data_IF_069976846432
#
_entry.id   IF_069976846432
#
_cell.length_a   1.000
_cell.length_b   1.000
_cell.length_c   1.000
_cell.angle_alpha   90.00
_cell.angle_beta   90.00
_cell.angle_gamma   90.00
#
_symmetry.space_group_name_H-M   'P 1'
#
loop_
_entity.id
_entity.type
_entity.pdbx_description
1 polymer ?
#
# COMPACT_ATOMS: atom_id res chain seq x y z
N UNK A 1 3.59 48.65 -17.85
CA UNK A 1 3.26 47.95 -16.71
C UNK A 1 2.09 47.02 -17.29
N UNK A 2 1.62 46.37 -18.43
CA UNK A 2 0.51 46.17 -18.94
C UNK A 2 1.21 44.91 -19.72
N UNK A 3 2.83 44.65 -20.03
CA UNK A 3 3.06 43.38 -20.64
C UNK A 3 3.25 42.36 -19.64
N UNK A 4 4.11 42.97 -18.78
CA UNK A 4 4.36 41.90 -17.28
C UNK A 4 3.80 40.87 -16.78
N UNK A 5 2.23 41.82 -16.36
CA UNK A 5 0.52 41.27 -15.76
C UNK A 5 0.44 40.52 -16.99
N UNK A 6 0.65 40.40 -18.30
CA UNK A 6 -0.36 39.58 -19.02
C UNK A 6 0.70 38.44 -19.37
N UNK A 7 1.54 38.25 -19.03
CA UNK A 7 2.87 37.58 -19.09
C UNK A 7 2.16 36.40 -17.93
N UNK A 8 2.19 36.94 -16.68
CA UNK A 8 1.80 36.34 -15.58
C UNK A 8 0.73 35.49 -15.55
N UNK A 9 -0.56 36.20 -16.42
CA UNK A 9 -1.82 35.89 -16.56
C UNK A 9 -1.90 34.59 -17.56
N UNK A 10 -0.65 34.52 -18.46
CA UNK A 10 -0.56 33.49 -19.85
C UNK A 10 -0.19 32.42 -18.93
N UNK A 11 0.98 32.53 -17.69
CA UNK A 11 1.42 31.62 -17.11
C UNK A 11 0.83 30.54 -16.10
N UNK A 12 -0.29 31.47 -15.28
CA UNK A 12 -1.29 31.00 -14.59
C UNK A 12 -1.64 29.33 -14.75
N UNK A 13 -1.86 29.15 -15.85
CA UNK A 13 -2.42 27.93 -16.68
C UNK A 13 -1.47 26.60 -16.56
N UNK A 14 -0.66 27.00 -17.17
CA UNK A 14 0.46 25.68 -17.35
C UNK A 14 1.13 26.08 -16.49
N UNK A 15 1.52 26.91 -15.58
CA UNK A 15 2.10 26.54 -14.11
C UNK A 15 1.11 26.00 -13.07
N UNK A 16 0.24 26.27 -12.86
CA UNK A 16 -0.85 25.60 -12.12
C UNK A 16 -0.87 23.96 -12.78
N UNK A 17 -1.06 23.64 -13.99
CA UNK A 17 -0.98 22.45 -14.60
C UNK A 17 0.84 21.80 -13.79
N UNK A 18 1.27 22.16 -13.98
CA UNK A 18 2.73 21.68 -13.68
C UNK A 18 2.82 21.35 -11.95
N UNK A 19 2.62 22.46 -11.40
CA UNK A 19 2.16 22.61 -9.76
C UNK A 19 1.41 21.40 -9.21
N UNK A 20 0.54 21.15 -9.62
CA UNK A 20 -0.85 20.33 -9.33
C UNK A 20 0.48 19.09 -9.72
N UNK A 21 0.53 18.48 -11.27
CA UNK A 21 0.90 16.83 -10.99
C UNK A 21 2.34 17.42 -10.40
N UNK A 22 3.00 18.21 -10.22
CA UNK A 22 4.10 17.66 -9.23
C UNK A 22 3.47 17.80 -7.58
N UNK A 23 2.96 17.94 -7.28
CA UNK A 23 2.43 17.87 -5.58
C UNK A 23 2.09 16.22 -5.59
N UNK A 24 1.25 16.32 -6.80
CA UNK A 24 0.55 14.65 -6.99
C UNK A 24 1.39 13.90 -6.56
N UNK A 25 2.51 13.34 -7.92
CA UNK A 25 3.51 12.79 -7.74
C UNK A 25 4.77 12.72 -6.41
N UNK A 26 4.83 13.80 -6.19
CA UNK A 26 6.13 13.96 -4.90
C UNK A 26 4.78 13.34 -3.67
N UNK A 27 3.50 13.84 -3.17
CA UNK A 27 2.78 12.97 -2.70
C UNK A 27 2.86 11.13 -2.70
N UNK A 28 2.67 11.03 -3.63
CA UNK A 28 2.71 9.44 -3.85
C UNK A 28 4.06 8.77 -3.92
N UNK A 29 5.07 9.70 -4.86
CA UNK A 29 6.16 8.86 -4.84
C UNK A 29 7.29 8.93 -3.73
N UNK A 30 7.26 9.47 -2.35
CA UNK A 30 7.85 9.54 -1.74
C UNK A 30 9.27 9.72 -1.80
N UNK A 31 9.85 10.14 -3.37
CA UNK A 31 11.39 10.63 -3.68
C UNK A 31 12.45 11.17 -2.83
N UNK A 32 11.55 12.01 -1.91
CA UNK A 32 12.06 13.12 -0.80
C UNK A 32 12.20 12.62 0.62
N UNK A 33 11.70 11.29 0.67
CA UNK A 33 11.57 10.85 1.91
C UNK A 33 12.93 9.92 2.05
N UNK A 34 13.61 10.00 3.04
CA UNK A 34 14.61 9.04 3.40
C UNK A 34 14.01 7.87 4.19
N UNK A 35 14.32 6.84 3.92
CA UNK A 35 13.67 5.47 4.77
C UNK A 35 14.22 5.28 5.67
N UNK A 36 14.31 6.38 6.65
CA UNK A 36 14.86 6.24 8.09
C UNK A 36 14.28 6.13 9.36
N UNK A 37 13.49 4.65 8.62
CA UNK A 37 12.72 3.83 9.91
C UNK A 37 13.17 2.35 9.62
N UNK A 38 14.45 1.95 9.92
CA UNK A 38 14.36 0.65 9.54
C UNK A 38 14.35 0.68 11.05
N UNK A 39 13.23 -0.18 11.91
CA UNK A 39 13.56 -0.24 13.13
C UNK A 39 13.93 -1.72 12.95
N UNK A 40 15.26 -1.73 13.53
CA UNK A 40 15.39 -3.12 14.01
C UNK A 40 14.34 -3.39 14.83
N UNK A 41 13.55 -4.58 14.39
CA UNK A 41 12.62 -5.68 14.81
C UNK A 41 13.42 -6.34 15.88
N UNK A 42 14.24 -6.86 16.68
CA UNK A 42 14.33 -7.74 17.40
C UNK A 42 13.53 -8.68 17.28
N UNK A 43 13.76 -9.72 16.91
CA UNK A 43 12.62 -10.79 16.92
C UNK A 43 13.31 -11.92 17.96
N UNK A 44 13.00 -11.37 18.90
CA UNK A 44 13.03 -12.79 20.37
C UNK A 44 12.15 -13.95 19.91
N UNK A 45 12.85 -14.88 18.96
CA UNK A 45 12.66 -16.12 18.96
C UNK A 45 12.34 -17.37 19.92
N UNK A 46 11.78 -17.33 20.98
CA UNK A 46 10.99 -18.31 21.99
C UNK A 46 11.83 -19.41 21.35
N UNK A 47 12.11 -20.82 22.06
CA UNK A 47 12.16 -21.60 21.70
C UNK A 47 11.12 -22.46 22.01
N UNK A 48 10.90 -23.26 20.59
CA UNK A 48 9.41 -23.49 20.42
C UNK A 48 9.99 -25.33 21.36
N UNK A 49 9.17 -25.14 22.41
CA UNK A 49 9.85 -26.35 23.38
C UNK A 49 8.77 -27.77 22.91
N UNK A 50 7.83 -27.26 22.13
CA UNK A 50 7.39 -28.83 21.71
C UNK A 50 7.39 -29.37 20.30
N UNK A 51 7.65 -30.78 20.17
CA UNK A 51 7.81 -31.20 19.13
C UNK A 51 6.70 -30.71 18.12
N UNK A 52 7.45 -30.60 16.69
CA UNK A 52 6.15 -30.34 15.73
C UNK A 52 5.53 -31.14 15.54
N UNK A 53 4.13 -31.44 15.83
CA UNK A 53 3.22 -32.89 15.73
C UNK A 53 2.70 -32.41 14.19
N UNK A 54 2.53 -32.86 13.32
CA UNK A 54 1.85 -32.63 11.85
C UNK A 54 -0.07 -32.99 12.27
N UNK A 55 -0.11 -32.07 12.58
CA UNK A 55 -2.04 -32.29 12.53
C UNK A 55 -2.46 -33.03 11.34
N UNK A 56 -2.30 -32.93 10.64
CA UNK A 56 -2.77 -32.97 9.03
C UNK A 56 -1.66 -32.91 8.05
N UNK A 57 -2.19 -33.70 6.51
CA UNK A 57 -1.41 -33.61 5.24
C UNK A 57 -2.17 -33.29 4.73
N UNK A 58 -2.30 -32.75 3.55
CA UNK A 58 -3.09 -32.42 2.50
C UNK A 58 -2.17 -32.73 1.30
N UNK A 59 -2.43 -33.98 0.63
CA UNK A 59 -1.97 -33.89 -0.75
C UNK A 59 -3.09 -34.32 -1.66
N UNK A 60 -3.01 -33.06 -2.05
CA UNK A 60 -4.07 -32.66 -3.28
C UNK A 60 -5.21 -31.99 -2.66
N UNK A 61 -5.41 -30.64 -3.29
CA UNK A 61 -7.15 -30.40 -3.11
C UNK A 61 -8.07 -30.97 -4.00
N UNK A 62 -8.80 -31.78 -3.99
CA UNK A 62 -9.86 -32.28 -4.51
C UNK A 62 -11.57 -31.45 -4.83
N UNK A 63 -11.71 -30.86 -3.42
CA UNK A 63 -12.50 -30.06 -3.31
C UNK A 63 -12.64 -28.62 -3.35
N UNK A 64 -13.76 -28.37 -4.30
CA UNK A 64 -13.68 -27.45 -5.16
C UNK A 64 -13.73 -25.79 -3.95
N UNK A 65 -14.16 -26.37 -2.51
CA UNK A 65 -14.86 -25.71 -1.76
C UNK A 65 -13.83 -26.21 -0.32
N UNK A 66 -13.68 -25.28 0.44
CA UNK A 66 -13.24 -25.59 1.88
C UNK A 66 -14.34 -25.75 2.89
N UNK A 67 -14.74 -26.28 3.91
CA UNK A 67 -15.20 -26.78 4.96
C UNK A 67 -15.33 -25.33 5.73
N UNK A 68 -16.44 -25.08 5.11
CA UNK A 68 -17.21 -23.36 6.62
C UNK A 68 -17.24 -22.57 5.60
N UNK A 69 -16.76 -22.75 4.15
CA UNK A 69 -16.99 -21.53 2.96
C UNK A 69 -18.06 -20.66 3.60
N UNK A 70 -17.86 -19.03 3.32
CA UNK A 70 -18.85 -18.27 4.05
C UNK A 70 -19.38 -17.48 2.64
N UNK A 71 -19.16 -17.77 1.21
CA UNK A 71 -19.17 -17.45 0.13
C UNK A 71 -20.65 -16.21 0.37
N UNK A 72 -21.51 -17.45 0.35
CA UNK A 72 -22.86 -16.96 0.71
C UNK A 72 -23.52 -16.20 1.88
N UNK A 73 -22.65 -16.10 2.81
CA UNK A 73 -22.98 -15.33 4.62
C UNK A 73 -22.61 -14.20 4.47
N UNK A 74 -21.96 -13.44 3.43
CA UNK A 74 -22.07 -11.99 3.53
C UNK A 74 -23.19 -10.81 3.65
N UNK A 75 -24.36 -11.44 3.91
CA UNK A 75 -25.68 -10.38 3.83
C UNK A 75 -26.74 -10.92 4.50
N UNK A 76 -26.09 -11.69 5.67
CA UNK A 76 -27.71 -11.51 7.02
C UNK A 76 -27.23 -10.82 7.90
N UNK A 77 -27.70 -9.33 7.58
CA UNK A 77 -27.88 -8.11 8.60
C UNK A 77 -28.35 -7.57 7.72
#
# INVERSE_FOLDING_TARGET
MSDASGLWQLALDPAGAAGLYWAINRYYRNTDKSHAFERETTVDAEPITRPDHKVSEVEGTRKMRIAGDNVRAYRSG
#
